data_IF_764345920675
#
_entry.id   IF_764345920675
#
_cell.length_a   1.000
_cell.length_b   1.000
_cell.length_c   1.000
_cell.angle_alpha   90.00
_cell.angle_beta   90.00
_cell.angle_gamma   90.00
#
_symmetry.space_group_name_H-M   'P 1'
#
loop_
_entity.id
_entity.type
_entity.pdbx_description
1 polymer ?
#
# COMPACT_ATOMS: atom_id res chain seq x y z
N UNK A 1 -19.96 5.11 17.64
CA UNK A 1 -18.85 5.64 16.73
C UNK A 1 -17.64 4.85 16.86
N UNK A 2 -17.29 3.86 15.21
CA UNK A 2 -16.39 3.04 15.31
C UNK A 2 -15.22 3.54 16.28
N UNK A 3 -14.32 2.16 16.10
CA UNK A 3 -13.09 2.65 16.03
C UNK A 3 -11.99 3.15 15.28
N UNK A 4 -10.57 3.73 15.02
CA UNK A 4 -9.99 4.17 13.70
C UNK A 4 -10.26 2.56 12.79
N UNK A 5 -9.41 1.67 13.53
CA UNK A 5 -9.67 0.17 12.53
C UNK A 5 -11.29 -0.55 12.36
N UNK A 6 -11.99 0.04 12.96
CA UNK A 6 -13.32 -0.34 12.36
C UNK A 6 -13.72 0.52 11.30
N UNK A 7 -12.76 1.69 11.21
CA UNK A 7 -13.54 2.94 10.29
C UNK A 7 -12.92 2.02 8.90
N UNK A 8 -11.66 1.84 9.09
CA UNK A 8 -10.87 1.42 7.72
C UNK A 8 -11.26 0.01 7.23
N UNK A 9 -11.53 -1.26 8.21
CA UNK A 9 -12.05 -2.24 8.10
C UNK A 9 -12.81 -2.20 7.05
N UNK A 10 -14.72 -1.25 7.92
CA UNK A 10 -15.31 -0.89 6.98
C UNK A 10 -15.26 -0.34 5.12
N UNK A 11 -14.34 0.20 5.00
CA UNK A 11 -13.75 0.83 3.46
C UNK A 11 -12.86 -0.09 2.94
N UNK A 12 -12.00 -1.15 3.44
CA UNK A 12 -11.33 -2.00 2.74
C UNK A 12 -11.95 -3.16 1.60
N UNK A 13 -13.27 -3.20 1.84
CA UNK A 13 -13.77 -3.66 0.36
C UNK A 13 -13.56 -3.13 -0.83
N UNK A 14 -13.92 -2.13 -0.98
CA UNK A 14 -13.93 -1.14 -1.68
C UNK A 14 -12.49 -0.27 -2.16
N UNK A 15 -11.59 -0.11 -1.40
CA UNK A 15 -10.83 1.46 -0.98
C UNK A 15 -10.02 0.87 -2.97
N UNK A 16 -9.58 -0.29 -3.07
CA UNK A 16 -8.98 -0.24 -4.56
C UNK A 16 -9.66 0.36 -5.69
N UNK A 17 -10.99 -0.04 -5.69
CA UNK A 17 -11.86 0.27 -6.92
C UNK A 17 -11.62 1.65 -6.80
N UNK A 18 -12.27 2.64 -5.54
CA UNK A 18 -12.04 3.75 -5.18
C UNK A 18 -11.31 4.41 -5.76
N UNK A 19 -9.83 3.98 -5.30
CA UNK A 19 -8.32 4.65 -5.58
C UNK A 19 -8.43 5.00 -6.91
N UNK A 20 -8.74 3.68 -7.86
CA UNK A 20 -8.25 3.56 -9.15
C UNK A 20 -9.07 4.37 -9.82
N UNK A 21 -9.85 4.55 -9.84
CA UNK A 21 -11.22 5.44 -10.39
C UNK A 21 -11.00 7.05 -10.37
N UNK A 22 -10.41 6.84 -9.18
CA UNK A 22 -10.54 8.63 -8.40
C UNK A 22 -8.92 9.25 -8.29
N UNK A 23 -7.83 8.35 -7.79
CA UNK A 23 -7.10 8.90 -7.33
C UNK A 23 -5.97 7.95 -8.03
N UNK A 24 -5.68 7.14 -9.57
CA UNK A 24 -4.85 6.35 -10.17
C UNK A 24 -3.12 7.44 -10.35
N UNK A 25 -4.12 8.44 -10.86
CA UNK A 25 -3.08 9.59 -11.61
C UNK A 25 -1.97 10.26 -10.13
N UNK A 26 -2.56 10.25 -9.10
CA UNK A 26 -2.38 10.70 -7.87
C UNK A 26 -1.12 9.77 -7.37
N UNK A 27 -1.37 8.65 -6.77
CA UNK A 27 -0.84 7.57 -6.85
C UNK A 27 0.04 6.99 -7.56
N UNK A 28 -0.09 7.17 -9.05
CA UNK A 28 1.20 6.89 -9.57
C UNK A 28 2.07 7.90 -9.77
N UNK A 29 1.71 9.30 -9.44
CA UNK A 29 2.63 10.45 -9.61
C UNK A 29 3.45 10.22 -8.27
N UNK A 30 3.31 9.90 -7.18
CA UNK A 30 3.93 9.83 -5.16
C UNK A 30 4.65 8.61 -5.85
N UNK A 31 4.44 7.24 -6.08
CA UNK A 31 5.43 6.10 -6.06
C UNK A 31 6.45 6.44 -7.14
N UNK A 32 6.14 7.11 -8.52
CA UNK A 32 7.28 7.95 -9.35
C UNK A 32 8.46 8.66 -8.74
N UNK A 33 7.91 9.76 -7.66
CA UNK A 33 8.23 10.76 -7.06
C UNK A 33 9.24 10.09 -5.54
N UNK A 34 9.02 8.92 -4.84
CA UNK A 34 9.36 7.81 -4.10
C UNK A 34 10.86 7.14 -4.73
N UNK A 35 10.76 6.91 -6.12
CA UNK A 35 11.54 5.83 -6.36
C UNK A 35 13.00 6.59 -6.49
N UNK A 36 12.48 8.15 -6.97
CA UNK A 36 13.61 8.98 -7.34
C UNK A 36 14.82 9.04 -6.01
N UNK A 37 14.29 8.70 -4.84
CA UNK A 37 15.24 8.82 -3.85
C UNK A 37 15.18 7.55 -2.83
N UNK A 38 15.08 6.14 -3.61
CA UNK A 38 15.26 5.43 -3.11
C UNK A 38 16.38 4.45 -3.68
N UNK A 39 17.00 3.99 -2.94
CA UNK A 39 18.60 2.85 -3.94
C UNK A 39 17.95 1.20 -3.78
N UNK A 40 18.49 0.72 -4.36
CA UNK A 40 18.04 -0.75 -4.32
C UNK A 40 18.41 -1.54 -2.71
N UNK A 41 19.54 -1.20 -2.43
CA UNK A 41 19.90 -1.68 -0.83
C UNK A 41 18.78 -1.01 0.39
N UNK A 42 18.13 -0.40 0.10
CA UNK A 42 17.69 0.44 1.10
C UNK A 42 16.03 -0.44 1.77
N UNK A 43 16.05 -0.78 3.07
CA UNK A 43 14.54 -1.18 3.74
C UNK A 43 13.70 -0.02 4.17
N UNK A 44 12.52 0.05 3.92
CA UNK A 44 11.56 0.90 3.67
C UNK A 44 10.37 0.67 5.00
N UNK A 45 10.43 1.47 5.45
CA UNK A 45 9.20 1.31 6.87
C UNK A 45 8.00 2.01 6.14
N UNK A 46 6.68 1.09 5.01
CA UNK A 46 5.66 1.57 4.68
C UNK A 46 4.36 1.71 5.88
N UNK A 47 4.29 3.29 6.36
CA UNK A 47 3.49 2.98 7.62
C UNK A 47 2.02 3.66 7.27
N UNK A 48 1.13 2.82 7.78
CA UNK A 48 -0.66 3.15 7.27
C UNK A 48 -0.28 2.55 6.04
N UNK A 49 -0.31 1.25 5.13
CA UNK A 49 0.17 1.21 4.25
C UNK A 49 -1.52 0.65 3.30
N UNK A 50 -2.75 0.52 4.28
CA UNK A 50 -3.64 0.23 3.69
C UNK A 50 -3.62 -1.11 2.90
N UNK A 51 -4.04 -0.91 1.41
CA UNK A 51 -3.79 -2.66 1.05
C UNK A 51 -2.47 -2.38 -0.39
N UNK A 52 -1.88 -1.47 0.07
CA UNK A 52 -0.39 -1.65 -0.27
C UNK A 52 -0.22 -1.33 -1.77
N UNK A 53 -0.92 -0.31 -2.06
CA UNK A 53 -1.11 0.16 -3.42
C UNK A 53 0.58 0.81 -3.52
N UNK A 54 1.05 2.23 -2.42
CA UNK A 54 2.34 2.30 -2.93
C UNK A 54 3.22 1.04 -2.44
N UNK A 55 2.98 0.39 -1.82
CA UNK A 55 3.85 -0.36 -0.84
C UNK A 55 4.38 -1.64 -2.40
N UNK A 56 3.67 -1.68 -2.99
CA UNK A 56 3.89 -3.04 -4.23
C UNK A 56 4.54 -2.19 -5.32
N UNK A 57 4.37 -1.16 -5.74
CA UNK A 57 4.74 0.33 -6.56
C UNK A 57 6.29 0.62 -6.14
N UNK A 58 6.60 0.21 -4.74
CA UNK A 58 8.42 0.57 -4.72
C UNK A 58 8.96 -0.34 -4.57
N UNK A 59 8.33 -1.29 -3.80
CA UNK A 59 9.09 -2.92 -3.40
C UNK A 59 10.23 -3.44 -4.44
N UNK A 60 9.63 -3.19 -6.03
CA UNK A 60 10.94 -3.59 -6.98
C UNK A 60 12.16 -2.34 -7.10
N UNK A 61 11.94 -1.49 -6.52
CA UNK A 61 13.10 -0.53 -6.22
C UNK A 61 13.93 -0.72 -4.99
N UNK A 62 13.54 -1.24 -3.96
CA UNK A 62 14.49 -1.50 -2.74
C UNK A 62 14.59 -2.71 -2.69
N UNK A 63 15.93 -2.79 -1.40
CA UNK A 63 15.78 -4.36 -0.79
C UNK A 63 14.82 -5.02 0.09
N UNK A 64 14.19 -4.31 0.46
CA UNK A 64 12.81 -4.78 1.70
C UNK A 64 11.65 -3.67 1.76
N UNK A 65 10.70 -4.45 2.08
CA UNK A 65 9.27 -3.05 2.81
C UNK A 65 8.98 -3.55 3.62
N UNK A 66 8.61 -3.31 4.95
CA UNK A 66 8.14 -3.68 6.10
C UNK A 66 6.69 -2.51 6.08
N UNK A 67 4.99 -2.69 5.44
CA UNK A 67 4.12 -2.68 5.71
C UNK A 67 3.28 -2.93 6.66
N UNK A 68 2.24 -1.62 7.46
CA UNK A 68 1.90 -1.94 9.09
C UNK A 68 0.63 -0.87 8.43
N UNK A 69 -0.22 -1.42 9.07
CA UNK A 69 -1.59 -1.01 9.11
C UNK A 69 -2.06 -0.57 10.13
N UNK A 70 -3.29 -0.15 10.80
CA UNK A 70 -4.40 -0.38 11.90
C UNK A 70 -5.54 -1.03 11.54
N UNK A 71 -5.48 -1.45 9.99
CA UNK A 71 -6.71 -2.13 9.39
C UNK A 71 -6.23 -3.17 9.37
N UNK A 72 -6.87 -4.44 9.99
CA UNK A 72 -6.77 -5.54 9.72
C UNK A 72 -7.05 -6.08 8.55
N UNK A 73 -8.26 -5.35 7.43
CA UNK A 73 -8.55 -6.10 6.77
C UNK A 73 -7.72 -5.53 5.24
N UNK A 74 -7.47 -4.22 5.99
CA UNK A 74 -6.45 -3.74 4.54
C UNK A 74 -5.56 -4.56 4.60
N UNK A 75 -4.28 -4.74 5.89
CA UNK A 75 -3.84 -6.06 5.99
C UNK A 75 -4.09 -7.14 5.19
N UNK A 76 -4.77 -7.46 5.39
CA UNK A 76 -5.25 -8.82 4.49
C UNK A 76 -5.46 -8.62 2.77
N UNK A 77 -6.02 -7.83 2.57
CA UNK A 77 -6.46 -7.21 1.32
C UNK A 77 -4.35 -7.45 0.23
N UNK A 78 -4.07 -6.59 1.11
CA UNK A 78 -2.35 -6.27 0.97
C UNK A 78 -1.60 -7.85 0.79
N UNK A 79 -1.76 -8.58 1.76
CA UNK A 79 -1.50 -10.12 1.53
C UNK A 79 -1.87 -10.85 0.83
N UNK A 80 -3.17 -10.45 0.13
CA UNK A 80 -4.02 -11.10 -1.22
C UNK A 80 -3.69 -10.78 -2.18
N UNK A 81 -2.67 -9.49 -2.52
CA UNK A 81 -2.25 -8.86 -3.52
C UNK A 81 -0.78 -9.78 -3.65
N UNK A 82 0.16 -9.75 -2.34
CA UNK A 82 1.79 -10.57 -2.09
C UNK A 82 1.21 -11.99 -3.06
N UNK A 83 0.69 -11.90 -2.46
CA UNK A 83 0.39 -13.84 -3.43
C UNK A 83 0.56 -13.90 -4.49
N UNK A 84 -0.17 -13.26 -5.23
CA UNK A 84 -0.27 -13.05 -6.74
C UNK A 84 0.87 -12.58 -7.49
N UNK A 85 1.66 -10.98 -6.66
CA UNK A 85 2.47 -10.18 -7.17
C UNK A 85 3.86 -11.12 -6.56
N UNK A 86 4.54 -11.50 -7.92
CA UNK A 86 5.38 -12.31 -7.37
C UNK A 86 6.93 -11.46 -8.25
N UNK A 87 7.50 -11.43 -6.97
CA UNK A 87 8.90 -11.21 -7.76
C UNK A 87 9.83 -12.11 -8.21
#
# INVERSE_FOLDING_TARGET
MPTVSEFWDGRAQNYDAQVGTYYAEAYEKTAACFKKYLKPTDTVLDFACGTGIVTFAVAPSVQSVRAIDVSGEMVRRAQEKRRVWRT
#
